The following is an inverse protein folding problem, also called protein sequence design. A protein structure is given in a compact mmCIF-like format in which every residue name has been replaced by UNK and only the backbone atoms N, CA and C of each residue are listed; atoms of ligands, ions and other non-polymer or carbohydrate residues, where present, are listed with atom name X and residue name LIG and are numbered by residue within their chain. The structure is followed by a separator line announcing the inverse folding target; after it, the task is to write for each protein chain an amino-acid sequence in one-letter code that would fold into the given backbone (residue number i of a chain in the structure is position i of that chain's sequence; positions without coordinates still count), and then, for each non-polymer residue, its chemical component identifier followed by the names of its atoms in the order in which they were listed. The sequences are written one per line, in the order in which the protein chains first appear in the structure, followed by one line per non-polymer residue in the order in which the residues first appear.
data_IF_299566646808
#
_entry.id   IF_299566646808
#
_cell.length_a   1.000
_cell.length_b   1.000
_cell.length_c   1.000
_cell.angle_alpha   90.00
_cell.angle_beta   90.00
_cell.angle_gamma   90.00
#
_symmetry.space_group_name_H-M   'P 1'
#
loop_
_entity.id
_entity.type
_entity.pdbx_description
1 polymer ?
#
# COMPACT_ATOMS: atom_id res chain seq x y z
N UNK A 1 5.79 23.27 9.17
CA UNK A 1 4.75 23.70 8.44
C UNK A 1 3.08 23.58 8.30
N UNK A 2 2.44 22.45 9.11
CA UNK A 2 1.37 23.04 9.59
C UNK A 2 0.75 24.60 10.70
N UNK A 3 1.50 24.99 11.02
CA UNK A 3 1.21 26.49 11.78
C UNK A 3 1.35 27.67 10.20
N UNK A 4 1.84 27.05 9.13
CA UNK A 4 1.94 28.03 7.93
C UNK A 4 0.56 27.64 6.79
N UNK A 5 0.03 27.09 7.37
CA UNK A 5 -1.40 26.57 6.50
C UNK A 5 -2.53 27.28 6.48
N UNK A 6 -3.01 27.67 5.63
CA UNK A 6 -4.41 27.77 5.56
C UNK A 6 -5.46 26.73 6.29
N UNK A 7 -6.64 27.33 6.71
CA UNK A 7 -7.51 26.40 6.79
C UNK A 7 -8.24 25.19 5.86
N UNK A 8 -8.63 26.01 4.50
CA UNK A 8 -8.19 25.17 3.09
C UNK A 8 -7.17 23.81 3.47
N UNK A 9 -6.25 24.41 3.16
CA UNK A 9 -4.71 23.47 2.88
C UNK A 9 -4.90 22.36 4.64
N UNK A 10 -5.23 22.93 5.90
CA UNK A 10 -5.39 22.00 6.61
C UNK A 10 -6.25 20.81 6.13
N UNK A 11 -7.92 21.75 5.51
CA UNK A 11 -8.86 20.39 5.29
C UNK A 11 -8.29 19.59 4.10
N UNK A 12 -8.04 20.19 3.64
CA UNK A 12 -7.16 19.11 2.84
C UNK A 12 -6.12 17.88 2.53
N UNK A 13 -5.39 18.43 3.50
CA UNK A 13 -4.41 17.36 4.29
C UNK A 13 -5.01 16.52 4.97
N UNK A 14 -6.47 16.87 5.13
CA UNK A 14 -7.04 15.56 6.30
C UNK A 14 -7.96 14.67 4.55
N UNK A 15 -7.95 14.51 3.95
CA UNK A 15 -8.47 13.81 2.84
C UNK A 15 -7.39 13.11 1.69
N UNK A 16 -7.22 11.75 2.05
CA UNK A 16 -6.37 10.86 1.03
C UNK A 16 -7.80 10.47 -0.06
N UNK A 17 -7.27 10.97 -1.21
CA UNK A 17 -8.44 10.74 -2.34
C UNK A 17 -8.32 9.49 -3.37
N UNK A 18 -9.84 9.32 -4.11
CA UNK A 18 -9.21 8.21 -5.28
C UNK A 18 -9.19 9.49 -6.53
N UNK A 19 -8.04 8.85 -7.33
CA UNK A 19 -7.87 9.67 -8.56
C UNK A 19 -8.41 8.33 -9.83
N UNK A 20 -9.69 8.41 -9.91
CA UNK A 20 -9.82 7.77 -11.26
C UNK A 20 -9.95 8.71 -12.52
N UNK A 21 -9.90 9.77 -12.21
CA UNK A 21 -10.09 10.62 -13.99
C UNK A 21 -9.34 12.05 -13.55
N UNK A 22 -7.81 11.65 -13.04
CA UNK A 22 -7.41 12.92 -12.84
C UNK A 22 -7.69 14.29 -12.65
N UNK A 23 -8.06 14.06 -11.51
CA UNK A 23 -9.10 14.82 -10.84
C UNK A 23 -8.49 15.94 -10.01
N UNK A 24 -7.19 15.32 -9.57
CA UNK A 24 -6.23 16.14 -8.62
C UNK A 24 -5.73 17.37 -8.74
N UNK A 25 -6.66 17.93 -8.91
CA UNK A 25 -6.41 19.42 -9.40
C UNK A 25 -6.41 20.49 -8.02
N UNK A 26 -7.12 19.93 -6.85
CA UNK A 26 -6.69 20.63 -5.95
C UNK A 26 -5.22 19.93 -5.12
N UNK A 27 -4.30 21.10 -5.23
CA UNK A 27 -2.82 21.30 -4.79
C UNK A 27 -2.97 20.80 -3.07
N UNK A 28 -4.01 20.81 -2.43
CA UNK A 28 -3.86 21.05 -1.60
C UNK A 28 -4.36 19.43 -0.38
N UNK A 29 -4.59 18.27 -1.24
CA UNK A 29 -4.88 17.66 -0.53
C UNK A 29 -3.51 16.09 -0.10
N UNK A 30 -4.05 15.62 1.04
CA UNK A 30 -2.87 14.89 1.53
C UNK A 30 -2.44 13.61 0.70
N UNK A 31 -3.16 13.46 -0.28
CA UNK A 31 -2.56 12.62 -1.40
C UNK A 31 -3.40 11.74 -2.18
N UNK A 32 -3.35 10.44 -2.30
CA UNK A 32 -4.07 9.80 -2.92
C UNK A 32 -4.22 8.16 -2.97
N UNK A 33 -4.75 7.34 -3.28
CA UNK A 33 -4.89 5.56 -3.48
C UNK A 33 -5.38 5.39 -4.71
N UNK A 34 -3.85 5.05 -5.26
CA UNK A 34 -4.36 4.11 -6.51
C UNK A 34 -4.74 2.85 -6.45
N UNK A 35 -5.65 2.64 -7.51
CA UNK A 35 -6.63 1.71 -8.11
C UNK A 35 -6.35 0.61 -9.13
N UNK A 36 -6.86 -0.13 -9.65
CA UNK A 36 -6.82 -1.09 -10.75
C UNK A 36 -6.49 -0.29 -12.04
N UNK A 37 -6.68 0.89 -12.27
CA UNK A 37 -6.75 2.03 -13.71
C UNK A 37 -5.93 2.36 -13.76
N UNK A 38 -4.87 2.70 -12.71
CA UNK A 38 -3.79 3.48 -12.48
C UNK A 38 -2.85 2.46 -12.87
N UNK A 39 -3.02 1.42 -13.31
CA UNK A 39 -2.04 0.63 -13.72
C UNK A 39 -2.12 -0.25 -15.19
N UNK A 40 -3.62 -0.64 -15.02
CA UNK A 40 -3.98 -1.45 -16.02
C UNK A 40 -3.43 -0.59 -17.78
N UNK A 41 -3.11 -1.62 -18.54
CA UNK A 41 -3.05 -1.11 -19.75
C UNK A 41 -1.84 0.05 -19.98
N UNK A 42 -0.98 0.01 -19.00
CA UNK A 42 0.17 1.12 -18.65
C UNK A 42 1.35 0.77 -18.26
N UNK A 43 2.31 0.86 -18.91
CA UNK A 43 3.58 0.96 -19.14
C UNK A 43 3.85 1.26 -17.56
N UNK A 44 5.62 0.55 -16.93
CA UNK A 44 5.88 0.94 -16.15
C UNK A 44 6.10 2.29 -15.60
N UNK A 45 7.03 3.29 -17.19
CA UNK A 45 7.31 4.46 -17.07
C UNK A 45 6.02 5.28 -16.96
N UNK A 46 5.16 4.65 -17.54
CA UNK A 46 3.48 5.50 -17.80
C UNK A 46 3.05 6.12 -16.23
N UNK A 47 3.21 5.18 -15.55
CA UNK A 47 2.65 5.15 -13.90
C UNK A 47 4.05 6.00 -12.99
N UNK A 48 4.79 5.39 -12.87
CA UNK A 48 6.23 6.83 -12.78
C UNK A 48 5.77 7.85 -13.03
N UNK A 49 5.52 8.17 -14.27
CA UNK A 49 5.41 9.47 -15.08
C UNK A 49 4.02 10.65 -14.10
N UNK A 50 3.06 9.64 -13.97
CA UNK A 50 1.71 9.75 -13.23
C UNK A 50 1.85 10.50 -12.10
N UNK A 51 2.80 9.56 -11.03
CA UNK A 51 2.85 9.51 -9.88
C UNK A 51 4.15 10.97 -9.88
N UNK A 52 4.74 11.25 -10.44
CA UNK A 52 5.74 12.42 -10.46
C UNK A 52 4.60 13.27 -10.53
N UNK A 53 3.98 13.66 -11.87
CA UNK A 53 2.85 14.61 -11.94
C UNK A 53 1.91 15.18 -10.77
N UNK A 54 1.74 14.15 -9.93
CA UNK A 54 0.59 13.96 -8.81
C UNK A 54 1.84 15.14 -7.83
N UNK A 55 3.09 14.73 -7.43
CA UNK A 55 4.04 14.87 -6.69
C UNK A 55 4.22 16.41 -7.40
N UNK A 56 5.00 16.83 -8.32
CA UNK A 56 5.01 17.96 -8.99
C UNK A 56 4.33 18.86 -9.03
N UNK A 57 2.71 18.63 -8.66
CA UNK A 57 1.81 19.57 -8.69
C UNK A 57 1.08 19.92 -6.96
N UNK A 58 1.46 18.93 -6.52
CA UNK A 58 1.40 19.42 -5.02
C UNK A 58 1.99 20.44 -4.88
N UNK A 59 0.98 21.54 -3.33
CA UNK A 59 1.47 22.07 -2.57
C UNK A 59 2.42 21.58 -1.24
N UNK A 60 1.94 20.07 -1.13
CA UNK A 60 2.61 19.66 0.42
C UNK A 60 3.34 18.34 -0.25
N UNK A 61 3.93 17.50 0.18
CA UNK A 61 4.42 16.10 -0.67
C UNK A 61 2.85 15.21 -0.01
N UNK A 62 3.24 14.33 -1.04
CA UNK A 62 1.73 13.59 -0.99
C UNK A 62 1.97 12.14 -0.68
N UNK A 63 0.62 11.56 0.09
CA UNK A 63 0.96 10.21 0.32
C UNK A 63 0.61 9.32 -0.99
N UNK A 64 0.91 8.98 -1.55
CA UNK A 64 0.93 8.20 -2.45
C UNK A 64 0.59 6.52 -2.65
N UNK A 65 -0.55 5.94 -1.83
CA UNK A 65 -1.09 4.78 -1.13
C UNK A 65 -1.62 3.71 -2.27
N UNK A 66 -1.67 2.47 -2.17
CA UNK A 66 -1.75 0.91 -2.98
C UNK A 66 -2.23 0.20 -1.79
N UNK A 67 -3.48 -1.03 -2.17
CA UNK A 67 -3.61 -2.00 -1.82
C UNK A 67 -2.46 -2.90 -2.62
N UNK A 68 -1.58 -3.18 -2.04
CA UNK A 68 -0.53 -4.62 -2.51
C UNK A 68 -0.47 -5.59 -1.36
N UNK A 69 -1.04 -5.81 -0.62
CA UNK A 69 -1.43 -7.21 0.19
C UNK A 69 -0.91 -8.55 -0.07
N UNK A 70 -0.66 -8.99 -1.25
CA UNK A 70 -0.74 -10.12 -1.94
C UNK A 70 -1.85 -10.85 -2.50
N UNK A 71 -1.69 -12.22 -3.15
CA UNK A 71 -2.31 -13.22 -3.20
C UNK A 71 -3.75 -12.55 -4.06
N UNK A 72 -5.16 -11.85 -3.80
CA UNK A 72 -5.92 -11.74 -4.41
C UNK A 72 -6.11 -10.09 -4.43
N UNK A 73 -5.57 -9.39 -3.30
CA UNK A 73 -5.10 -7.86 -3.09
C UNK A 73 -4.36 -7.49 -3.66
N UNK A 74 -3.98 -7.52 -4.89
CA UNK A 74 -2.93 -6.33 -5.58
C UNK A 74 -3.26 -5.72 -6.59
N UNK A 75 -2.26 -4.65 -6.80
CA UNK A 75 -2.77 -3.70 -7.40
C UNK A 75 -1.35 -3.31 -8.89
N UNK A 76 -0.19 -3.38 -8.22
CA UNK A 76 1.12 -3.13 -8.83
C UNK A 76 1.43 -4.12 -9.66
N UNK A 77 1.65 -5.73 -8.93
CA UNK A 77 2.42 -6.51 -8.92
C UNK A 77 1.50 -7.55 -10.26
N UNK A 78 0.05 -7.08 -10.13
CA UNK A 78 -0.97 -7.62 -10.67
C UNK A 78 -0.87 -7.60 -12.60
N UNK A 79 -0.12 -6.23 -13.06
CA UNK A 79 -0.18 -5.40 -14.43
C UNK A 79 1.28 -5.69 -14.28
N UNK A 80 2.30 -5.01 -13.66
CA UNK A 80 3.40 -4.68 -13.98
C UNK A 80 4.68 -5.91 -13.29
N UNK A 81 4.58 -6.50 -12.85
CA UNK A 81 5.43 -7.97 -12.56
C UNK A 81 4.96 -9.52 -13.04
N UNK A 82 6.12 -10.26 -13.62
CA UNK A 82 5.50 -11.14 -14.15
C UNK A 82 5.21 -11.99 -13.17
N UNK A 83 5.32 -11.95 -12.23
CA UNK A 83 4.66 -13.07 -10.80
C UNK A 83 3.81 -12.20 -9.92
N UNK A 84 3.53 -12.26 -9.79
CA UNK A 84 2.52 -11.40 -8.51
C UNK A 84 2.73 -11.84 -6.70
N UNK A 85 2.44 -10.90 -6.06
CA UNK A 85 2.97 -11.47 -4.72
C UNK A 85 1.91 -11.96 -4.07
N UNK A 86 2.39 -12.87 -3.19
CA UNK A 86 1.47 -14.40 -3.15
C UNK A 86 1.34 -14.12 -1.87
N UNK A 87 -0.47 -14.82 -1.08
CA UNK A 87 -0.59 -14.88 0.08
C UNK A 87 0.14 -14.41 1.30
N UNK A 88 0.30 -14.12 2.26
CA UNK A 88 0.77 -14.04 3.38
C UNK A 88 0.98 -15.62 4.01
N UNK A 89 0.05 -16.04 4.04
CA UNK A 89 -0.24 -17.65 4.87
C UNK A 89 0.94 -18.88 3.80
N UNK A 90 0.94 -18.64 2.41
CA UNK A 90 1.66 -18.99 1.52
C UNK A 90 3.44 -19.06 1.47
N UNK A 91 3.51 -17.68 1.80
CA UNK A 91 4.92 -17.26 1.76
C UNK A 91 5.36 -17.81 3.49
N UNK A 92 4.59 -17.94 4.14
CA UNK A 92 4.59 -18.11 5.61
C UNK A 92 5.29 -19.86 5.78
N UNK A 93 4.19 -20.45 4.50
CA UNK A 93 4.79 -22.37 4.61
C UNK A 93 6.03 -22.26 3.69
N UNK A 94 6.53 -21.09 2.98
CA UNK A 94 7.70 -21.57 2.20
C UNK A 94 9.13 -21.25 3.48
N UNK A 95 8.98 -20.65 4.21
CA UNK A 95 10.14 -20.87 5.04
C UNK A 95 9.95 -19.52 6.49
N UNK A 96 8.82 -19.43 6.79
CA UNK A 96 8.15 -18.88 7.94
C UNK A 96 8.46 -17.31 8.15
N UNK A 97 8.61 -16.81 9.31
CA UNK A 97 8.88 -15.26 9.57
C UNK A 97 9.87 -14.81 8.63
N UNK A 98 10.74 -15.34 8.43
CA UNK A 98 12.07 -14.80 7.97
C UNK A 98 11.46 -14.56 6.26
N UNK A 99 10.46 -15.17 5.55
CA UNK A 99 10.28 -14.92 4.42
C UNK A 99 9.00 -14.28 4.27
N UNK A 100 7.96 -14.00 5.19
CA UNK A 100 7.41 -12.71 5.41
C UNK A 100 8.07 -11.57 5.36
N UNK A 101 9.09 -11.54 6.52
CA UNK A 101 10.11 -10.04 6.52
C UNK A 101 10.69 -9.73 4.96
N UNK A 102 10.95 -11.00 4.05
CA UNK A 102 11.82 -10.78 3.00
C UNK A 102 10.80 -10.47 1.92
N UNK A 103 9.71 -11.08 1.70
CA UNK A 103 8.58 -10.62 1.08
C UNK A 103 7.67 -9.12 1.37
N UNK A 104 7.55 -8.57 2.51
CA UNK A 104 7.42 -7.22 3.07
C UNK A 104 8.70 -6.15 2.12
N UNK A 105 9.45 -6.82 2.99
CA UNK A 105 10.83 -6.05 1.90
C UNK A 105 10.81 -5.44 0.56
N UNK A 106 10.57 -6.76 -0.42
CA UNK A 106 10.96 -6.88 -1.30
C UNK A 106 9.70 -6.33 -2.34
N UNK A 107 8.58 -6.58 -1.77
CA UNK A 107 7.56 -5.77 -2.17
C UNK A 107 7.34 -3.81 -2.30
N UNK A 108 7.77 -3.72 -0.61
CA UNK A 108 7.86 -2.78 -0.58
C UNK A 108 8.96 -1.48 -1.46
N UNK A 109 9.80 -1.99 -1.37
CA UNK A 109 11.19 -1.82 -2.12
C UNK A 109 10.65 -1.66 -4.14
N UNK A 110 9.91 -2.85 -4.47
CA UNK A 110 8.86 -2.60 -5.46
C UNK A 110 8.10 -1.45 -5.73
N UNK A 111 7.32 -1.29 -4.92
CA UNK A 111 6.23 -0.58 -4.68
C UNK A 111 7.07 0.84 -4.74
N UNK A 112 8.27 1.25 -3.96
CA UNK A 112 8.84 2.60 -4.29
C UNK A 112 9.54 3.02 -5.50
N UNK A 113 9.91 2.44 -6.12
CA UNK A 113 10.43 2.57 -7.74
C UNK A 113 9.45 3.20 -8.84
N UNK A 114 8.53 3.15 -8.17
CA UNK A 114 6.81 3.77 -8.96
C UNK A 114 6.88 5.23 -8.13
N UNK A 115 7.31 5.26 -6.92
CA UNK A 115 7.07 6.64 -5.92
C UNK A 115 5.90 6.23 -5.33
N UNK A 116 5.65 4.87 -5.06
CA UNK A 116 4.29 4.87 -4.14
C UNK A 116 5.06 5.19 -2.52
N UNK A 117 4.49 5.62 -1.81
CA UNK A 117 5.08 5.42 -0.21
C UNK A 117 4.36 4.89 0.90
N UNK A 118 3.10 4.37 0.81
CA UNK A 118 2.08 3.91 1.58
C UNK A 118 1.88 2.79 1.03
N UNK A 119 1.70 1.10 1.51
CA UNK A 119 1.20 0.37 1.32
C UNK A 119 -0.22 0.36 2.09
N UNK A 120 -1.38 0.12 1.95
CA UNK A 120 -2.49 -0.03 3.18
C UNK A 120 -2.29 -1.48 3.24
N UNK A 121 -1.50 -2.30 3.40
CA UNK A 121 -0.84 -3.38 4.51
C UNK A 121 -0.63 -3.06 5.59
N UNK A 122 -0.14 -4.44 6.50
CA UNK A 122 -0.79 -5.59 6.58
C UNK A 122 -2.78 -5.23 6.81
N UNK A 123 -3.12 -7.01 6.51
CA UNK A 123 -4.41 -7.48 6.98
C UNK A 123 -4.02 -7.88 8.58
N UNK A 124 -5.04 -6.87 9.42
CA UNK A 124 -4.71 -7.62 10.86
C UNK A 124 -5.69 -8.17 11.77
N UNK A 125 -6.98 -8.66 10.92
CA UNK A 125 -8.09 -9.34 10.98
C UNK A 125 -7.39 -10.41 11.19
N UNK A 126 -8.63 -11.33 12.56
CA UNK A 126 -7.98 -12.64 13.09
C UNK A 126 -9.59 -13.18 12.10
N UNK A 127 -9.39 -14.10 11.66
CA UNK A 127 -10.79 -14.64 10.82
C UNK A 127 -10.66 -16.10 11.09
N UNK A 128 -11.74 -17.04 12.03
CA UNK A 128 -11.71 -18.54 12.41
C UNK A 128 -12.41 -19.35 11.41
N UNK A 129 -13.30 -18.23 10.65
CA UNK A 129 -14.28 -18.92 10.02
C UNK A 129 -13.84 -18.58 8.30
N UNK A 130 -13.79 -19.91 7.73
CA UNK A 130 -13.83 -20.38 6.38
C UNK A 130 -14.62 -19.64 5.49
N UNK A 131 -15.80 -19.48 6.01
CA UNK A 131 -16.78 -18.46 4.96
C UNK A 131 -16.90 -16.91 5.57
N UNK A 132 -15.76 -16.65 6.27
CA UNK A 132 -15.90 -15.08 6.49
C UNK A 132 -15.02 -14.75 5.09
N UNK A 133 -15.47 -13.37 4.50
CA UNK A 133 -15.12 -12.55 3.81
C UNK A 133 -13.77 -12.13 3.70
N UNK A 134 -13.15 -12.01 4.85
CA UNK A 134 -11.62 -11.76 5.07
C UNK A 134 -10.79 -13.00 5.63
N UNK A 135 -11.60 -14.54 5.41
CA UNK A 135 -10.56 -14.96 6.16
C UNK A 135 -9.67 -15.58 5.06
N UNK A 136 -9.48 -15.28 3.58
CA UNK A 136 -8.49 -15.61 2.87
C UNK A 136 -7.48 -15.04 2.99
N UNK A 137 -7.44 -13.52 3.18
CA UNK A 137 -6.56 -12.56 3.36
C UNK A 137 -6.00 -12.29 5.18
N UNK A 138 -6.68 -13.21 5.99
CA UNK A 138 -6.65 -13.03 7.11
C UNK A 138 -5.12 -13.55 7.32
N UNK A 139 -3.87 -13.69 7.91
CA UNK A 139 -2.38 -14.32 8.22
C UNK A 139 -2.97 -15.20 8.97
N UNK A 140 -3.96 -15.41 10.69
CA UNK A 140 -3.62 -16.15 11.02
C UNK A 140 -5.51 -16.49 11.88
N UNK A 141 -5.24 -17.35 12.41
CA UNK A 141 -6.99 -17.66 13.35
C UNK A 141 -7.01 -17.58 14.70
N UNK A 142 -5.82 -16.87 15.40
CA UNK A 142 -5.72 -16.24 17.02
C UNK A 142 -4.79 -14.95 16.68
N UNK A 143 -5.27 -13.98 17.87
CA UNK A 143 -4.48 -12.89 18.08
C UNK A 143 -3.04 -12.47 18.17
N UNK A 144 -2.58 -13.43 18.52
CA UNK A 144 -1.19 -14.12 18.94
C UNK A 144 -0.21 -14.07 18.06
N UNK A 145 -0.31 -15.01 16.79
CA UNK A 145 0.20 -14.81 15.14
C UNK A 145 0.35 -13.74 14.88
N UNK A 146 -1.47 -13.21 14.58
CA UNK A 146 -1.39 -12.08 13.68
C UNK A 146 -0.38 -11.01 14.34
N UNK A 147 -0.54 -10.52 15.52
CA UNK A 147 -0.07 -10.02 16.15
C UNK A 147 1.61 -9.80 15.77
N UNK A 148 2.42 -11.11 15.64
CA UNK A 148 3.61 -10.74 15.73
C UNK A 148 3.77 -11.05 14.01
N UNK A 149 3.09 -11.34 13.61
CA UNK A 149 2.89 -11.61 11.55
C UNK A 149 2.88 -9.73 11.32
N UNK A 150 2.10 -9.18 11.82
CA UNK A 150 1.36 -7.33 11.45
C UNK A 150 2.80 -6.90 12.36
N UNK A 151 3.29 -7.41 13.17
CA UNK A 151 4.64 -6.32 13.92
C UNK A 151 5.99 -6.41 12.91
N UNK A 152 6.04 -7.38 12.41
CA UNK A 152 7.01 -7.97 11.78
C UNK A 152 7.10 -7.63 10.33
N UNK A 153 5.74 -7.47 9.51
CA UNK A 153 5.76 -6.73 7.79
C UNK A 153 6.15 -5.27 8.55
N UNK A 154 5.13 -4.60 9.43
CA UNK A 154 5.22 -3.21 9.48
C UNK A 154 6.82 -2.71 9.86
N UNK A 155 7.33 -3.12 10.89
CA UNK A 155 9.42 -3.06 10.87
C UNK A 155 9.84 -3.33 9.54
N UNK A 156 9.56 -4.44 9.07
CA UNK A 156 10.34 -4.75 7.90
C UNK A 156 9.93 -3.50 6.59
N UNK A 157 8.65 -2.90 6.67
CA UNK A 157 8.16 -1.51 5.88
C UNK A 157 9.13 -0.58 6.45
N UNK A 158 8.82 -0.10 7.62
CA UNK A 158 9.77 0.79 8.51
C UNK A 158 11.02 1.32 7.90
N UNK A 159 11.79 -0.27 7.99
CA UNK A 159 13.45 -0.03 7.73
C UNK A 159 13.87 0.56 6.31
N UNK A 160 12.53 0.33 5.68
CA UNK A 160 13.19 0.75 3.86
C UNK A 160 11.90 2.27 4.10
N UNK A 161 11.74 3.13 4.96
CA UNK A 161 10.19 4.22 4.92
C UNK A 161 9.33 3.73 4.14
N UNK A 162 8.79 2.80 4.14
CA UNK A 162 7.65 2.74 3.31
C UNK A 162 6.22 2.59 4.50
N UNK A 163 5.64 3.19 4.45
CA UNK A 163 4.19 4.02 5.52
C UNK A 163 3.52 2.51 5.20
N UNK A 164 3.11 1.82 6.36
CA UNK A 164 1.86 0.94 6.60
C UNK A 164 0.80 1.47 7.29
N UNK A 165 -0.87 0.68 6.66
CA UNK A 165 -1.76 1.04 7.24
C UNK A 165 -2.60 -0.24 7.41
N UNK A 166 -2.71 -0.73 8.77
CA UNK A 166 -3.44 -1.78 9.24
C UNK A 166 -4.98 -1.45 9.07
N UNK A 167 -5.05 -2.85 8.29
CA UNK A 167 -6.46 -3.35 8.35
C UNK A 167 -7.29 -4.36 8.33
#
# INVERSE_FOLDING_TARGET
IVQAMTIEDKAGQLLLVLDSKNLLTDQTMSGCVLFEDDFANKSRNEVIENIERYQSNAKYPMIIAVDEEGGSVVRVSKYLRDNRFRLPQDVYKSGGMDSIISDATEKSEYLKEFGINVNLAPVADVATNEDDYIYRRSFGVDADVTSNYVRNVVMAMSDIKMGSVLK
#
